data_IF_814112867103
#
_entry.id   IF_814112867103
#
_cell.length_a   1.000
_cell.length_b   1.000
_cell.length_c   1.000
_cell.angle_alpha   90.00
_cell.angle_beta   90.00
_cell.angle_gamma   90.00
#
_symmetry.space_group_name_H-M   'P 1'
#
loop_
_entity.id
_entity.type
_entity.pdbx_description
1 polymer ?
#
# COMPACT_ATOMS: atom_id res chain seq x y z
N UNK A 1 26.46 -49.95 -19.79
CA UNK A 1 24.52 -49.17 -20.09
C UNK A 1 23.84 -49.28 -18.77
N UNK A 2 23.52 -48.73 -18.16
CA UNK A 2 22.70 -47.03 -18.19
C UNK A 2 23.15 -46.46 -16.75
N UNK A 3 23.26 -44.83 -17.31
CA UNK A 3 23.61 -43.63 -16.62
C UNK A 3 22.24 -43.33 -15.42
N UNK A 4 22.71 -42.27 -14.52
CA UNK A 4 21.93 -42.20 -13.02
C UNK A 4 20.40 -41.32 -13.26
N UNK A 5 19.52 -41.36 -12.51
CA UNK A 5 18.86 -40.64 -11.83
C UNK A 5 18.87 -39.60 -10.40
N UNK A 6 19.24 -38.38 -10.60
CA UNK A 6 19.51 -37.63 -9.66
C UNK A 6 17.95 -37.36 -8.59
N UNK A 7 17.77 -37.17 -7.64
CA UNK A 7 16.33 -36.94 -7.29
C UNK A 7 16.50 -35.80 -6.23
N UNK A 8 15.93 -34.60 -6.49
CA UNK A 8 16.34 -33.08 -6.03
C UNK A 8 16.15 -33.06 -4.73
N UNK A 9 16.78 -31.79 -3.73
CA UNK A 9 16.64 -31.64 -2.67
C UNK A 9 15.46 -30.85 -2.16
N UNK A 10 14.68 -31.01 -1.01
CA UNK A 10 13.67 -30.01 -1.14
C UNK A 10 14.30 -28.76 -0.95
N UNK A 11 14.04 -27.54 -1.62
CA UNK A 11 14.28 -26.07 -1.39
C UNK A 11 12.31 -25.67 -0.95
N UNK A 12 12.72 -25.75 0.56
CA UNK A 12 11.64 -24.73 1.17
C UNK A 12 11.92 -23.27 0.99
N UNK A 13 11.70 -22.73 -0.79
CA UNK A 13 11.87 -21.50 -0.75
C UNK A 13 10.78 -20.45 -0.13
N UNK A 14 11.01 -20.11 1.29
CA UNK A 14 10.82 -18.68 1.67
C UNK A 14 10.86 -18.06 1.00
N UNK A 15 9.52 -17.68 -0.07
CA UNK A 15 9.33 -16.50 -0.86
C UNK A 15 8.96 -15.73 0.00
N UNK A 16 10.33 -14.40 0.11
CA UNK A 16 10.68 -12.98 1.11
C UNK A 16 8.85 -12.56 0.09
N UNK A 17 7.77 -12.45 1.43
CA UNK A 17 7.01 -11.77 1.34
C UNK A 17 7.38 -10.16 0.76
N UNK A 18 6.58 -9.31 0.09
CA UNK A 18 6.76 -7.91 0.04
C UNK A 18 6.62 -7.31 1.09
N UNK A 19 7.46 -6.71 1.85
CA UNK A 19 7.31 -6.03 2.84
C UNK A 19 6.47 -5.03 2.45
N UNK A 20 5.09 -5.08 4.00
CA UNK A 20 3.94 -4.46 3.59
C UNK A 20 3.47 -3.60 3.48
N UNK A 21 3.99 -2.66 2.29
CA UNK A 21 3.29 -1.71 2.08
C UNK A 21 2.25 -1.83 1.87
N UNK A 22 1.22 -1.10 1.77
CA UNK A 22 -0.43 -1.05 1.30
C UNK A 22 -0.69 -1.15 -0.37
N UNK A 23 -0.94 -2.25 -0.60
CA UNK A 23 -1.19 -2.19 -2.15
C UNK A 23 -2.36 -2.61 -2.89
N UNK A 24 -2.48 -1.94 -3.97
CA UNK A 24 -3.62 -2.34 -5.00
C UNK A 24 -3.68 -3.23 -5.08
N UNK A 25 -2.81 -4.80 -4.63
CA UNK A 25 -2.49 -5.98 -5.76
C UNK A 25 -3.66 -6.68 -4.27
N UNK A 26 -3.84 -6.25 -3.44
CA UNK A 26 -5.16 -6.60 -2.18
C UNK A 26 -6.06 -6.02 -2.13
N UNK A 27 -6.82 -5.12 -2.96
CA UNK A 27 -8.03 -4.73 -2.52
C UNK A 27 -8.50 -4.04 -4.23
N UNK A 28 -9.61 -4.14 -4.50
CA UNK A 28 -10.53 -3.28 -5.48
C UNK A 28 -10.93 -2.69 -5.11
N UNK A 29 -11.16 -1.43 -6.50
CA UNK A 29 -11.33 -0.06 -6.33
C UNK A 29 -12.09 0.75 -5.87
N UNK A 30 -13.28 0.21 -5.27
CA UNK A 30 -14.25 0.72 -4.41
C UNK A 30 -14.28 0.32 -3.17
N UNK A 31 -13.46 -1.22 -2.56
CA UNK A 31 -13.65 -1.52 -1.49
C UNK A 31 -12.35 -0.47 -0.45
N UNK A 32 -13.25 -0.08 0.62
CA UNK A 32 -12.27 0.65 1.82
C UNK A 32 -11.17 -0.89 2.52
N UNK A 33 -11.74 -2.06 2.76
CA UNK A 33 -11.24 -3.25 2.99
C UNK A 33 -10.62 -2.78 4.25
N UNK A 34 -10.00 -3.77 4.45
CA UNK A 34 -9.00 -3.99 6.19
C UNK A 34 -8.04 -3.37 6.02
N UNK A 35 -7.77 -2.50 5.47
CA UNK A 35 -6.28 -1.74 4.97
C UNK A 35 -6.24 -0.74 5.84
N UNK A 36 -4.82 -0.49 6.42
CA UNK A 36 -4.48 0.38 7.50
C UNK A 36 -3.17 0.57 7.47
N UNK A 37 -2.74 2.12 7.42
CA UNK A 37 -1.69 2.40 6.91
C UNK A 37 -0.57 1.92 8.50
N UNK A 38 0.59 1.70 7.94
CA UNK A 38 1.57 1.01 9.08
C UNK A 38 2.19 2.23 10.07
N UNK A 39 2.17 1.99 11.73
CA UNK A 39 2.90 3.21 12.24
C UNK A 39 3.80 4.21 11.50
N UNK A 40 3.76 5.13 11.44
CA UNK A 40 4.81 6.19 10.94
C UNK A 40 4.70 6.11 9.31
N UNK A 41 3.97 5.48 8.72
CA UNK A 41 3.45 5.65 7.05
C UNK A 41 2.26 6.43 6.64
N UNK A 42 2.60 7.63 6.09
CA UNK A 42 1.45 8.24 5.31
C UNK A 42 0.67 7.87 4.05
N UNK A 43 0.09 7.44 3.65
CA UNK A 43 -0.66 6.74 2.92
C UNK A 43 -1.02 8.36 1.91
N UNK A 44 -0.80 8.06 0.52
CA UNK A 44 -1.32 9.48 -0.40
C UNK A 44 -1.88 8.20 -1.35
N UNK A 45 -3.43 8.11 -1.37
CA UNK A 45 -4.50 7.84 -2.48
C UNK A 45 -4.46 9.35 -3.30
N UNK A 46 -4.31 9.07 -4.81
CA UNK A 46 -4.85 9.50 -5.84
C UNK A 46 -5.85 8.49 -7.07
N UNK A 47 -6.76 8.96 -6.68
CA UNK A 47 -8.11 8.07 -7.46
C UNK A 47 -8.48 9.29 -8.65
N UNK A 48 -8.36 9.01 -10.14
CA UNK A 48 -9.06 9.77 -11.13
C UNK A 48 -10.19 9.24 -11.92
N UNK A 49 -10.89 8.92 -11.96
CA UNK A 49 -12.17 8.90 -12.85
C UNK A 49 -13.00 10.21 -13.40
N UNK A 50 -12.92 9.36 -15.40
CA UNK A 50 -13.50 10.70 -16.15
C UNK A 50 -14.62 9.59 -16.91
N UNK A 51 -15.56 10.61 -17.46
CA UNK A 51 -16.41 10.13 -18.89
C UNK A 51 -16.11 11.07 -19.85
N UNK A 52 -15.58 10.57 -20.76
CA UNK A 52 -15.49 11.34 -22.40
C UNK A 52 -16.93 11.38 -23.15
N UNK A 53 -17.15 12.32 -23.07
CA UNK A 53 -19.14 12.48 -23.26
C UNK A 53 -18.88 12.14 -25.32
N UNK A 54 -19.97 11.36 -25.90
CA UNK A 54 -20.35 11.33 -27.41
C UNK A 54 -19.75 12.26 -27.65
N UNK A 55 -19.95 12.49 -29.33
CA UNK A 55 -19.62 13.34 -30.43
C UNK A 55 -20.80 14.23 -29.97
N UNK A 56 -20.46 15.76 -30.36
CA UNK A 56 -19.66 16.31 -31.19
C UNK A 56 -18.54 16.95 -30.05
N UNK A 57 -19.12 16.32 -28.85
CA UNK A 57 -18.22 17.75 -27.85
C UNK A 57 -17.14 16.88 -27.36
N UNK A 58 -16.94 15.63 -27.61
CA UNK A 58 -15.58 15.09 -26.95
C UNK A 58 -15.51 15.61 -25.54
N UNK A 59 -16.13 16.41 -24.58
CA UNK A 59 -15.43 16.64 -23.56
C UNK A 59 -15.34 15.83 -22.46
N UNK A 60 -14.19 16.04 -21.58
CA UNK A 60 -13.86 15.15 -20.63
C UNK A 60 -14.82 15.65 -18.96
N UNK A 61 -14.91 15.27 -18.37
CA UNK A 61 -15.95 15.21 -17.34
C UNK A 61 -14.97 14.31 -16.05
N UNK A 62 -14.59 14.84 -15.29
CA UNK A 62 -13.34 14.50 -14.01
C UNK A 62 -13.81 14.42 -12.92
N UNK A 63 -13.76 13.74 -12.14
CA UNK A 63 -13.94 13.21 -11.00
C UNK A 63 -12.92 12.62 -10.09
N UNK A 64 -11.83 13.11 -9.96
CA UNK A 64 -10.84 13.04 -9.01
C UNK A 64 -11.14 12.93 -7.36
N UNK A 65 -10.81 12.25 -6.93
CA UNK A 65 -10.68 11.47 -5.45
C UNK A 65 -9.11 11.53 -4.52
N UNK A 66 -9.10 12.52 -3.49
CA UNK A 66 -7.88 11.98 -2.86
C UNK A 66 -7.96 11.27 -1.63
N UNK A 67 -7.21 10.74 -1.26
CA UNK A 67 -7.09 9.96 0.34
C UNK A 67 -5.21 10.77 0.93
N UNK A 68 -5.71 11.27 1.79
CA UNK A 68 -4.66 11.05 2.96
C UNK A 68 -4.88 10.85 4.13
N UNK A 69 -4.09 9.16 4.40
CA UNK A 69 -4.03 8.60 6.35
C UNK A 69 -2.69 8.83 6.65
N UNK A 70 -2.73 8.76 7.87
CA UNK A 70 -1.95 8.79 8.67
C UNK A 70 -1.63 7.25 9.86
N UNK A 71 -0.63 6.02 9.52
CA UNK A 71 -0.41 5.15 10.68
C UNK A 71 0.14 5.66 11.66
N UNK A 72 -0.89 5.35 12.51
CA UNK A 72 0.08 5.79 14.24
C UNK A 72 0.73 4.84 15.48
N UNK A 73 0.52 3.42 14.87
CA UNK A 73 0.58 2.19 15.23
C UNK A 73 -0.67 1.42 15.67
N UNK A 74 -0.22 0.33 16.28
CA UNK A 74 -1.51 -0.54 17.06
C UNK A 74 -2.58 -0.59 15.90
N UNK A 75 -2.21 -0.66 14.52
CA UNK A 75 -2.59 -1.00 13.46
C UNK A 75 -4.14 0.04 13.58
N UNK A 76 -3.96 1.30 13.92
CA UNK A 76 -4.42 2.15 13.78
C UNK A 76 -4.47 3.53 12.58
N UNK A 77 -5.40 3.95 12.05
CA UNK A 77 -5.12 4.96 11.12
C UNK A 77 -5.94 5.70 10.99
N UNK A 78 -5.32 7.09 10.72
CA UNK A 78 -6.31 8.33 10.52
C UNK A 78 -6.41 8.57 9.33
N UNK A 79 -7.69 9.19 8.73
CA UNK A 79 -7.51 10.13 7.03
C UNK A 79 -8.65 10.48 6.86
N UNK A 80 -8.51 11.30 5.91
CA UNK A 80 -9.76 11.69 4.93
C UNK A 80 -9.58 11.53 3.86
N UNK A 81 -11.11 11.55 3.09
CA UNK A 81 -10.66 11.26 1.35
C UNK A 81 -11.37 12.56 0.97
N UNK A 82 -11.20 13.08 -0.10
CA UNK A 82 -11.88 14.44 -0.73
C UNK A 82 -12.30 14.19 -2.02
N UNK A 83 -13.57 14.23 -2.38
CA UNK A 83 -13.59 14.15 -3.46
C UNK A 83 -13.90 14.75 -4.17
N UNK A 84 -14.24 15.25 -5.65
CA UNK A 84 -14.52 16.69 -6.22
C UNK A 84 -15.68 15.82 -7.10
N UNK A 85 -16.61 16.91 -7.84
CA UNK A 85 -17.83 16.35 -8.10
C UNK A 85 -18.73 15.14 -7.69
N UNK A 86 -19.14 14.92 -6.68
CA UNK A 86 -20.02 14.00 -6.09
C UNK A 86 -21.16 14.50 -6.52
N UNK A 87 -22.14 13.83 -6.54
CA UNK A 87 -23.60 13.99 -7.17
C UNK A 87 -24.23 13.97 -6.03
N UNK A 88 -25.20 15.04 -5.53
CA UNK A 88 -26.29 15.30 -4.45
C UNK A 88 -27.89 15.26 -4.99
N UNK A 89 -28.80 14.29 -4.78
CA UNK A 89 -29.57 13.68 -5.12
C UNK A 89 -29.45 12.65 -6.21
N UNK A 90 -31.04 12.90 -6.53
CA UNK A 90 -31.28 12.20 -7.97
C UNK A 90 -32.30 12.58 -8.89
N UNK A 91 -31.75 12.47 -10.28
CA UNK A 91 -32.44 12.78 -11.62
C UNK A 91 -32.39 14.60 -11.80
N UNK A 92 -32.87 14.98 -12.48
CA UNK A 92 -32.63 15.92 -13.55
C UNK A 92 -32.58 17.58 -12.53
N UNK A 93 -32.82 17.40 -10.93
CA UNK A 93 -32.07 18.38 -10.39
C UNK A 93 -31.16 17.76 -9.31
N UNK A 94 -30.01 16.67 -9.82
CA UNK A 94 -28.61 16.36 -8.94
C UNK A 94 -28.18 17.76 -8.87
N UNK A 95 -27.44 18.48 -7.80
CA UNK A 95 -26.22 19.49 -7.92
C UNK A 95 -25.20 18.24 -7.82
N UNK A 96 -23.78 19.15 -8.60
CA UNK A 96 -22.38 18.86 -7.96
C UNK A 96 -21.71 19.32 -7.17
N UNK A 97 -21.57 19.00 -5.69
CA UNK A 97 -20.43 19.17 -5.25
C UNK A 97 -19.23 19.02 -4.37
N UNK A 98 -17.83 19.00 -3.56
CA UNK A 98 -17.31 18.13 -3.03
C UNK A 98 -17.71 17.60 -1.83
N UNK A 99 -17.42 16.48 -1.79
CA UNK A 99 -16.90 15.79 -0.24
C UNK A 99 -16.09 15.26 0.01
N UNK A 100 -16.34 15.37 1.50
CA UNK A 100 -15.15 15.27 2.14
C UNK A 100 -15.49 14.24 3.50
N UNK A 101 -14.95 12.79 3.51
CA UNK A 101 -14.91 11.98 4.21
C UNK A 101 -14.13 11.88 5.30
N UNK A 102 -13.96 12.14 7.06
CA UNK A 102 -12.73 11.98 7.70
C UNK A 102 -13.08 11.05 8.25
N UNK A 103 -12.08 10.02 8.64
CA UNK A 103 -12.11 8.60 8.80
C UNK A 103 -11.21 8.21 9.89
N UNK A 104 -11.49 7.02 11.23
CA UNK A 104 -10.53 6.25 12.24
C UNK A 104 -10.75 5.24 11.23
N UNK A 105 -9.45 4.20 10.88
CA UNK A 105 -9.59 3.05 10.87
C UNK A 105 -8.73 2.23 11.52
N UNK A 106 -9.30 1.06 12.28
CA UNK A 106 -8.62 -0.24 12.98
C UNK A 106 -8.67 -1.59 12.64
N UNK A 107 -7.46 -1.81 12.29
CA UNK A 107 -7.66 -3.52 11.91
C UNK A 107 -7.27 -4.06 12.82
N UNK A 108 -8.84 -4.71 13.52
CA UNK A 108 -8.92 -5.24 14.46
C UNK A 108 -8.00 -6.87 14.59
N UNK A 109 -8.28 -7.51 13.38
CA UNK A 109 -8.18 -8.74 12.90
C UNK A 109 -6.74 -8.85 11.51
N UNK A 110 -5.77 -9.59 11.78
CA UNK A 110 -4.81 -10.53 10.48
C UNK A 110 -4.22 -8.90 9.86
N UNK A 111 -2.93 -9.19 8.70
CA UNK A 111 -1.99 -8.02 8.36
C UNK A 111 -2.42 -8.15 6.76
N UNK A 112 -2.39 -7.16 6.47
CA UNK A 112 -2.71 -7.21 4.42
C UNK A 112 -1.59 -8.12 4.43
N UNK A 113 -2.41 -8.94 2.95
CA UNK A 113 -1.57 -9.87 2.29
C UNK A 113 -0.84 -11.03 2.85
N UNK A 114 -0.94 -11.11 4.20
CA UNK A 114 -1.19 -12.78 4.70
C UNK A 114 -2.05 -13.38 4.34
N UNK A 115 -2.30 -14.57 4.73
CA UNK A 115 -2.82 -15.92 4.77
C UNK A 115 -3.98 -15.86 5.68
N UNK A 116 -5.57 -16.08 5.73
CA UNK A 116 -6.26 -15.58 6.32
C UNK A 116 -7.27 -14.83 6.90
N UNK A 117 -7.65 -14.47 7.23
CA UNK A 117 -8.96 -13.47 7.47
C UNK A 117 -8.22 -12.34 8.26
N UNK A 118 -8.66 -10.84 7.61
CA UNK A 118 -8.48 -9.65 8.21
C UNK A 118 -9.76 -8.87 8.29
N UNK A 119 -9.92 -8.36 9.68
CA UNK A 119 -11.41 -7.71 9.86
C UNK A 119 -10.85 -5.92 9.89
N UNK A 120 -11.19 -4.77 9.61
CA UNK A 120 -11.18 -3.78 10.32
C UNK A 120 -12.70 -2.95 10.28
N UNK A 121 -12.49 -2.01 10.90
CA UNK A 121 -13.78 -0.92 11.50
C UNK A 121 -13.17 0.56 11.42
N UNK A 122 -14.11 1.12 10.46
CA UNK A 122 -13.79 2.44 10.10
C UNK A 122 -14.93 3.24 10.26
N UNK A 123 -14.84 4.02 11.46
CA UNK A 123 -15.89 5.41 11.75
C UNK A 123 -15.53 6.57 10.63
N UNK A 124 -16.72 6.85 10.52
CA UNK A 124 -16.03 8.59 9.32
C UNK A 124 -17.09 9.01 9.79
N UNK A 125 -16.83 10.17 9.34
CA UNK A 125 -17.77 11.18 9.14
C UNK A 125 -18.12 12.22 7.83
N UNK A 126 -18.82 12.49 6.93
CA UNK A 126 -19.24 12.79 5.70
C UNK A 126 -19.61 14.18 5.94
N UNK A 127 -18.74 15.43 5.33
CA UNK A 127 -19.29 17.19 5.84
C UNK A 127 -20.08 17.08 5.36
N UNK A 128 -20.58 16.67 3.89
CA UNK A 128 -21.77 16.94 3.04
C UNK A 128 -23.00 16.69 2.87
N UNK A 129 -22.61 15.21 3.91
CA UNK A 129 -24.05 14.65 3.90
C UNK A 129 -24.43 15.03 5.90
N UNK A 130 -23.30 15.61 6.05
CA UNK A 130 -23.21 16.08 7.91
C UNK A 130 -23.59 14.69 8.50
N UNK A 131 -23.51 13.58 7.73
CA UNK A 131 -23.59 11.91 8.49
C UNK A 131 -22.44 11.48 8.93
N UNK A 132 -22.44 10.48 10.08
CA UNK A 132 -22.12 9.78 10.40
C UNK A 132 -21.62 8.26 9.76
N UNK A 133 -20.84 7.55 9.52
CA UNK A 133 -20.76 6.76 8.43
C UNK A 133 -19.96 6.19 9.26
N UNK A 134 -19.83 4.47 8.60
CA UNK A 134 -18.80 3.79 9.25
C UNK A 134 -19.10 2.16 8.22
N UNK A 135 -17.73 1.65 8.09
CA UNK A 135 -17.61 0.67 7.18
C UNK A 135 -16.87 -0.78 8.44
N UNK A 136 -17.43 -2.18 8.27
CA UNK A 136 -16.76 -2.99 8.60
C UNK A 136 -15.94 -4.19 7.61
N UNK A 137 -15.17 -3.72 6.81
CA UNK A 137 -13.98 -4.57 5.79
C UNK A 137 -14.14 -5.97 6.53
N UNK A 138 -13.61 -7.05 5.86
CA UNK A 138 -13.05 -8.45 6.08
C UNK A 138 -12.61 -8.86 4.67
N UNK A 139 -11.13 -9.28 4.62
CA UNK A 139 -10.99 -9.67 3.47
C UNK A 139 -9.97 -11.18 3.95
N UNK A 140 -10.43 -12.28 3.37
CA UNK A 140 -9.49 -13.63 3.12
C UNK A 140 -8.56 -13.79 1.92
N UNK A 141 -7.40 -13.89 2.52
CA UNK A 141 -6.35 -14.29 1.37
C UNK A 141 -5.86 -15.65 1.70
N UNK A 142 -5.62 -16.13 0.51
CA UNK A 142 -5.27 -17.69 -0.34
C UNK A 142 -4.34 -17.80 -1.36
N UNK A 143 -3.41 -17.78 -0.79
CA UNK A 143 -2.14 -17.74 -2.08
C UNK A 143 -2.18 -16.73 -3.03
N UNK A 144 -2.61 -16.50 -4.32
CA UNK A 144 -2.72 -15.19 -4.72
C UNK A 144 -3.93 -14.55 -5.18
N UNK A 145 -5.30 -15.55 -4.32
CA UNK A 145 -6.43 -14.66 -4.58
C UNK A 145 -6.77 -14.22 -2.80
N UNK A 146 -7.62 -12.72 -2.77
CA UNK A 146 -8.08 -12.32 -1.75
C UNK A 146 -9.59 -11.86 -2.20
N UNK A 147 -10.34 -12.37 -1.67
CA UNK A 147 -11.88 -12.02 -1.38
C UNK A 147 -12.30 -10.87 -0.47
N UNK A 148 -12.98 -9.98 -0.54
CA UNK A 148 -13.29 -8.62 -0.24
C UNK A 148 -15.18 -8.73 0.21
N UNK A 149 -15.07 -8.36 1.52
CA UNK A 149 -16.32 -7.85 1.96
C UNK A 149 -16.92 -7.02 2.67
N UNK A 150 -17.96 -6.04 2.75
CA UNK A 150 -17.89 -5.01 3.47
C UNK A 150 -19.66 -4.61 3.51
N UNK A 151 -19.25 -4.30 4.88
CA UNK A 151 -20.61 -4.11 5.30
C UNK A 151 -20.68 -2.31 5.78
N UNK A 152 -21.58 -1.47 5.27
CA UNK A 152 -21.66 -0.28 5.39
C UNK A 152 -22.46 0.65 5.96
N UNK A 153 -22.63 1.96 7.06
CA UNK A 153 -24.29 1.74 7.51
C UNK A 153 -23.82 3.60 7.36
N UNK A 154 -24.86 4.43 7.14
CA UNK A 154 -24.51 6.05 6.76
C UNK A 154 -25.78 6.40 8.02
N UNK A 155 -25.83 7.57 8.58
CA UNK A 155 -26.79 7.94 9.53
C UNK A 155 -27.12 9.16 8.35
N UNK A 156 -27.14 9.19 7.67
CA UNK A 156 -27.93 10.52 6.28
C UNK A 156 -27.07 10.13 5.08
N UNK A 157 -28.56 9.93 4.44
CA UNK A 157 -27.86 9.59 3.00
C UNK A 157 -27.86 11.10 2.13
N UNK A 158 -26.53 11.48 1.41
CA UNK A 158 -26.08 12.33 0.56
C UNK A 158 -27.51 12.63 -0.54
N UNK A 159 -28.02 13.49 -0.73
CA UNK A 159 -29.33 14.23 -1.50
C UNK A 159 -30.75 13.58 -0.48
N UNK A 160 -30.81 13.11 0.49
CA UNK A 160 -32.05 12.40 0.85
C UNK A 160 -31.77 12.65 2.39
N UNK A 161 -31.59 13.82 3.13
CA UNK A 161 -31.36 13.89 4.44
C UNK A 161 -32.12 13.96 5.22
N UNK A 162 -31.81 12.69 5.62
CA UNK A 162 -33.16 11.79 7.06
C UNK A 162 -33.29 10.53 6.42
N UNK A 163 -32.71 9.79 5.17
CA UNK A 163 -32.32 8.41 5.46
C UNK A 163 -31.18 8.06 5.62
N UNK A 164 -31.37 6.91 7.17
CA UNK A 164 -30.73 5.73 7.38
C UNK A 164 -30.29 4.72 6.41
N UNK A 165 -29.00 4.78 5.77
CA UNK A 165 -29.04 3.28 4.97
C UNK A 165 -27.84 2.43 5.50
N UNK A 166 -28.37 1.29 4.84
CA UNK A 166 -26.70 0.04 5.05
C UNK A 166 -26.69 -0.38 3.52
N UNK A 167 -25.12 -0.69 3.12
CA UNK A 167 -24.97 -0.94 1.88
C UNK A 167 -24.06 -2.23 2.17
N UNK A 168 -24.09 -2.65 1.29
CA UNK A 168 -23.04 -4.44 1.38
C UNK A 168 -22.26 -3.95 -0.20
N UNK A 169 -20.88 -4.71 0.46
CA UNK A 169 -20.05 -4.46 -0.70
C UNK A 169 -19.14 -5.89 -0.87
N UNK A 170 -18.83 -6.42 -2.41
CA UNK A 170 -17.96 -7.42 -2.10
C UNK A 170 -17.39 -7.23 -3.16
N UNK A 171 -16.05 -8.02 -3.57
CA UNK A 171 -14.94 -8.11 -4.48
C UNK A 171 -14.03 -8.84 -4.05
N UNK A 172 -13.01 -8.69 -5.30
CA UNK A 172 -12.02 -10.07 -5.48
C UNK A 172 -10.56 -9.20 -5.89
N UNK A 173 -9.65 -9.77 -5.74
CA UNK A 173 -8.36 -9.48 -6.12
C UNK A 173 -7.54 -10.55 -6.81
N UNK A 174 -7.30 -10.93 -8.04
CA UNK A 174 -6.47 -12.18 -8.57
C UNK A 174 -5.03 -11.83 -8.95
N UNK A 175 -4.06 -12.08 -8.59
CA UNK A 175 -2.23 -11.79 -8.61
C UNK A 175 -1.86 -12.82 -9.35
N UNK A 176 -2.12 -12.19 -10.74
CA UNK A 176 -1.17 -13.10 -11.58
C UNK A 176 -0.04 -13.00 -11.53
N UNK A 177 0.67 -11.69 -11.22
CA UNK A 177 2.41 -12.14 -10.95
C UNK A 177 2.74 -11.51 -9.69
N UNK A 178 3.59 -11.10 -9.10
CA UNK A 178 4.02 -10.56 -8.02
C UNK A 178 3.91 -8.95 -7.92
N UNK A 179 3.87 -8.46 -9.45
CA UNK A 179 3.20 -7.20 -9.72
C UNK A 179 2.00 -6.88 -10.48
N UNK A 180 1.69 -7.49 -11.32
CA UNK A 180 -0.11 -7.76 -11.71
C UNK A 180 -1.12 -8.49 -11.19
N UNK A 181 -2.02 -7.62 -10.52
CA UNK A 181 -3.63 -8.25 -10.32
C UNK A 181 -4.70 -7.64 -11.31
N UNK A 182 -5.50 -8.53 -10.85
CA UNK A 182 -6.69 -8.27 -12.33
C UNK A 182 -7.55 -7.74 -10.84
N UNK A 183 -8.85 -7.02 -10.14
CA UNK A 183 -9.38 -7.18 -9.32
C UNK A 183 -10.66 -6.17 -10.10
N UNK A 184 -11.90 -6.56 -8.94
CA UNK A 184 -13.36 -6.29 -9.07
C UNK A 184 -14.53 -6.05 -8.01
N UNK A 185 -15.00 -5.25 -8.14
CA UNK A 185 -15.72 -4.93 -6.46
C UNK A 185 -17.23 -4.52 -7.57
N UNK A 186 -17.99 -5.08 -6.51
CA UNK A 186 -20.01 -4.16 -6.35
C UNK A 186 -20.15 -4.09 -5.37
N UNK A 187 -21.08 -2.92 -4.85
CA UNK A 187 -21.16 -2.37 -3.72
C UNK A 187 -22.63 -1.93 -3.85
N UNK A 188 -23.95 -1.83 -3.08
CA UNK A 188 -25.48 -1.27 -3.01
C UNK A 188 -25.65 -1.07 -2.07
N UNK A 189 -26.82 -0.18 -1.83
CA UNK A 189 -27.82 -0.01 -0.30
C UNK A 189 -28.52 -1.01 -0.34
N UNK A 190 -28.81 -1.78 0.81
CA UNK A 190 -29.98 -2.92 0.61
C UNK A 190 -31.30 -2.51 0.63
N UNK A 191 -31.64 -1.70 0.90
CA UNK A 191 -33.12 -0.95 0.70
C UNK A 191 -33.85 0.19 1.81
N UNK A 192 -34.13 1.17 0.55
CA UNK A 192 -34.89 1.34 -0.68
C UNK A 192 -33.34 1.90 -1.46
N UNK A 193 -33.35 1.11 -2.26
CA UNK A 193 -32.16 1.31 -3.58
C UNK A 193 -32.56 2.14 -4.02
N UNK A 194 -32.54 3.65 -4.29
CA UNK A 194 -32.46 4.58 -5.15
C UNK A 194 -31.23 5.12 -5.87
N UNK A 195 -30.80 4.23 -7.29
CA UNK A 195 -29.80 4.18 -7.90
C UNK A 195 -29.70 3.03 -8.31
N UNK A 196 -28.17 3.03 -8.87
CA UNK A 196 -27.30 1.86 -9.55
C UNK A 196 -27.01 1.40 -8.14
N UNK A 197 -25.90 -0.59 -8.19
CA UNK A 197 -24.96 -0.47 -7.78
C UNK A 197 -23.89 0.13 -8.24
N UNK A 198 -22.89 0.24 -7.34
CA UNK A 198 -21.31 0.62 -7.70
C UNK A 198 -20.97 -0.15 -8.13
N UNK A 199 -20.24 -0.57 -8.90
CA UNK A 199 -19.00 -1.96 -9.76
C UNK A 199 -17.98 -1.15 -10.22
N UNK A 200 -16.51 -1.79 -9.81
CA UNK A 200 -15.39 -2.05 -10.73
C UNK A 200 -14.52 -2.61 -10.99
N UNK A 201 -13.73 -2.57 -11.99
CA UNK A 201 -13.01 -3.47 -12.65
C UNK A 201 -11.63 -2.64 -12.64
N UNK A 202 -10.39 -3.46 -12.49
CA UNK A 202 -9.23 -2.99 -12.68
C UNK A 202 -8.30 -3.97 -12.81
N UNK A 203 -7.44 -3.19 -13.63
CA UNK A 203 -5.69 -3.96 -13.70
C UNK A 203 -4.84 -3.42 -12.92
N UNK A 204 -4.66 -3.80 -11.71
CA UNK A 204 -3.66 -3.88 -11.05
C UNK A 204 -1.88 -3.60 -10.87
N UNK A 205 -0.94 -3.08 -10.81
CA UNK A 205 0.24 -3.09 -11.22
C UNK A 205 0.40 -2.08 -9.57
N UNK A 206 2.08 -3.00 -9.79
CA UNK A 206 3.26 -3.46 -8.39
C UNK A 206 4.32 -2.90 -8.91
N UNK A 207 4.66 -1.50 -9.33
CA UNK A 207 5.99 -0.77 -9.65
C UNK A 207 7.00 -1.25 -9.20
N UNK A 208 7.81 -2.12 -10.05
CA UNK A 208 9.39 -2.85 -9.51
C UNK A 208 10.31 -1.56 -8.60
N UNK A 209 10.75 -2.41 -7.62
CA UNK A 209 11.76 -1.46 -7.00
C UNK A 209 10.98 -0.31 -5.67
N UNK A 210 9.58 0.02 -5.96
CA UNK A 210 9.14 0.64 -5.25
C UNK A 210 8.12 0.00 -4.28
N UNK A 211 7.32 0.56 -3.13
CA UNK A 211 6.04 0.33 -2.95
C UNK A 211 5.06 0.83 -2.82
N UNK A 212 4.93 1.48 -4.53
CA UNK A 212 4.01 2.31 -5.07
C UNK A 212 3.26 1.46 -6.01
N UNK A 213 1.97 1.47 -6.01
CA UNK A 213 0.76 1.15 -6.47
C UNK A 213 0.19 1.81 -7.47
N UNK A 214 0.27 1.27 -9.27
CA UNK A 214 -1.05 1.87 -9.93
C UNK A 214 -2.22 0.86 -10.15
N UNK A 215 -3.45 1.82 -10.76
CA UNK A 215 -4.22 0.70 -11.26
C UNK A 215 -4.94 1.43 -12.89
N UNK A 216 -5.60 0.75 -13.71
CA UNK A 216 -6.22 1.43 -14.70
C UNK A 216 -7.40 0.59 -14.35
N UNK A 217 -8.71 1.41 -14.40
CA UNK A 217 -9.90 1.05 -13.97
C UNK A 217 -11.10 1.82 -14.99
N UNK A 218 -12.07 1.12 -14.95
CA UNK A 218 -13.31 1.07 -15.35
C UNK A 218 -14.41 0.99 -14.00
N UNK A 219 -15.24 1.55 -13.97
CA UNK A 219 -16.57 2.05 -12.96
C UNK A 219 -17.79 2.55 -13.18
N UNK A 220 -18.64 2.67 -12.90
CA UNK A 220 -19.74 3.36 -12.69
C UNK A 220 -20.20 4.62 -11.19
N UNK A 221 -18.85 4.58 -10.24
CA UNK A 221 -19.05 4.61 -9.17
C UNK A 221 -18.07 5.95 -9.53
N UNK A 222 -18.62 7.26 -9.06
CA UNK A 222 -17.51 9.08 -9.24
C UNK A 222 -16.63 9.46 -7.82
N UNK A 223 -16.98 8.61 -6.59
CA UNK A 223 -16.26 8.89 -5.92
C UNK A 223 -15.47 7.40 -4.77
N UNK A 224 -14.63 7.77 -3.88
CA UNK A 224 -14.46 6.26 -3.17
C UNK A 224 -14.92 6.16 -1.99
N UNK A 225 -15.71 7.64 -1.02
CA UNK A 225 -16.40 7.65 -0.31
C UNK A 225 -16.92 6.30 0.22
N UNK A 226 -17.76 6.26 1.31
CA UNK A 226 -18.65 5.09 1.33
C UNK A 226 -19.98 5.11 0.91
N UNK A 227 -20.35 6.24 0.89
CA UNK A 227 -21.72 6.73 0.25
C UNK A 227 -21.28 6.52 -1.23
N UNK A 228 -20.58 7.06 -2.09
CA UNK A 228 -20.13 7.26 -3.63
C UNK A 228 -19.80 5.74 -3.48
N UNK A 229 -19.20 4.95 -3.28
CA UNK A 229 -18.66 3.37 -3.40
C UNK A 229 -19.89 2.46 -3.19
N UNK A 230 -21.04 3.05 -2.94
CA UNK A 230 -22.08 2.54 -2.42
C UNK A 230 -23.21 2.65 -3.70
N UNK A 231 -23.12 3.82 -4.07
CA UNK A 231 -23.89 4.26 -5.18
C UNK A 231 -23.19 4.19 -6.94
N UNK A 232 -23.96 3.80 -7.73
CA UNK A 232 -23.67 3.99 -9.11
C UNK A 232 -24.18 4.91 -9.89
N UNK A 233 -23.43 5.89 -10.32
CA UNK A 233 -24.20 7.21 -11.05
C UNK A 233 -25.00 6.33 -12.18
N UNK A 234 -26.20 7.64 -11.98
CA UNK A 234 -27.47 7.23 -12.25
C UNK A 234 -27.77 8.74 -13.36
N UNK A 235 -26.96 8.92 -14.55
CA UNK A 235 -27.33 9.90 -15.54
C UNK A 235 -26.66 11.55 -15.23
N UNK A 236 -26.27 12.31 -15.82
CA UNK A 236 -26.88 13.45 -17.01
C UNK A 236 -27.42 13.44 -17.98
N UNK A 237 -28.88 13.05 -18.06
CA UNK A 237 -29.48 13.10 -19.43
C UNK A 237 -29.51 12.09 -20.29
N UNK A 238 -30.41 11.21 -19.97
CA UNK A 238 -30.89 10.80 -21.23
C UNK A 238 -30.15 9.47 -21.89
N UNK A 239 -29.00 8.88 -21.46
CA UNK A 239 -28.19 7.86 -21.79
C UNK A 239 -27.86 6.75 -20.68
N UNK A 240 -28.40 5.67 -21.27
CA UNK A 240 -27.88 4.14 -20.42
C UNK A 240 -26.84 3.98 -20.81
N UNK A 241 -25.24 3.66 -19.13
CA UNK A 241 -24.67 3.04 -19.63
C UNK A 241 -23.16 4.32 -19.66
N UNK A 242 -23.33 4.59 -18.08
CA UNK A 242 -21.91 6.16 -18.27
C UNK A 242 -21.09 4.91 -17.35
N UNK A 243 -19.73 4.43 -17.98
CA UNK A 243 -18.46 4.01 -18.06
C UNK A 243 -17.87 5.15 -17.65
N UNK A 244 -17.19 5.41 -16.37
CA UNK A 244 -15.79 6.25 -15.93
C UNK A 244 -14.83 5.20 -16.49
N UNK A 245 -13.52 5.83 -16.95
CA UNK A 245 -12.69 4.87 -17.19
C UNK A 245 -11.77 6.02 -16.61
N UNK A 246 -10.52 5.22 -15.53
CA UNK A 246 -9.84 5.75 -14.55
C UNK A 246 -8.39 5.01 -14.38
N UNK A 247 -8.06 6.05 -13.20
CA UNK A 247 -6.86 5.16 -12.77
C UNK A 247 -6.61 5.40 -11.41
N UNK A 248 -5.75 4.83 -10.56
CA UNK A 248 -5.41 5.12 -9.02
C UNK A 248 -3.74 4.81 -9.33
N UNK A 249 -3.36 5.67 -8.04
CA UNK A 249 -2.34 5.98 -7.97
C UNK A 249 -1.88 5.50 -6.03
N UNK A 250 -1.12 4.53 -5.46
CA UNK A 250 -0.66 4.95 -4.34
C UNK A 250 0.16 4.72 -3.62
N UNK A 251 0.36 5.94 -2.69
CA UNK A 251 1.90 6.32 -2.77
C UNK A 251 1.87 6.51 -0.75
N UNK A 252 2.62 4.88 -0.46
CA UNK A 252 2.96 5.04 0.97
C UNK A 252 4.26 5.85 1.35
N UNK A 253 4.56 6.78 2.36
CA UNK A 253 5.53 7.95 2.36
C UNK A 253 5.91 7.06 4.07
N UNK A 254 7.05 6.45 3.94
CA UNK A 254 7.60 6.32 5.10
C UNK A 254 8.41 7.49 5.91
N UNK A 255 7.47 8.47 7.12
CA UNK A 255 7.84 9.22 7.68
C UNK A 255 9.33 9.09 8.00
N UNK A 256 9.53 8.22 8.85
CA UNK A 256 11.31 8.04 8.72
C UNK A 256 11.96 8.00 7.22
N UNK A 257 11.71 8.05 6.42
CA UNK A 257 12.45 8.19 5.25
C UNK A 257 12.62 9.70 4.99
N UNK A 258 11.46 10.84 5.36
CA UNK A 258 11.41 11.98 5.09
C UNK A 258 11.64 13.01 5.92
N UNK A 259 11.82 12.30 7.42
CA UNK A 259 11.85 13.46 8.52
C UNK A 259 12.64 12.64 9.67
N UNK A 260 13.51 14.39 9.41
CA UNK A 260 14.32 14.08 10.77
C UNK A 260 14.36 13.60 12.50
N UNK A 261 13.18 14.10 12.51
CA UNK A 261 12.37 13.94 13.79
C UNK A 261 12.09 12.13 14.09
N UNK A 262 11.37 11.63 13.29
CA UNK A 262 11.45 10.48 13.40
C UNK A 262 12.50 8.95 13.27
N UNK A 263 13.70 9.95 12.98
CA UNK A 263 14.92 9.11 13.65
C UNK A 263 15.17 9.47 14.73
N UNK A 264 14.46 8.43 15.89
CA UNK A 264 15.97 8.52 17.19
C UNK A 264 17.12 8.32 16.71
N UNK A 265 17.97 9.09 16.36
CA UNK A 265 19.39 9.07 16.50
C UNK A 265 19.58 9.26 17.70
N UNK A 266 20.54 7.73 17.52
CA UNK A 266 21.37 7.96 19.03
C UNK A 266 21.73 9.43 19.04
N UNK A 267 22.04 9.84 19.93
CA UNK A 267 22.62 11.36 19.98
C UNK A 267 24.05 10.95 19.63
N UNK A 268 24.23 11.66 18.33
CA UNK A 268 26.19 11.50 18.00
C UNK A 268 26.90 11.69 19.35
N UNK A 269 27.40 11.07 19.91
CA UNK A 269 28.65 10.97 20.76
C UNK A 269 29.45 11.59 19.96
N UNK A 270 29.99 12.85 19.81
CA UNK A 270 30.97 13.17 19.35
C UNK A 270 32.02 12.42 20.44
N UNK A 271 32.68 11.38 20.15
CA UNK A 271 33.57 10.25 19.95
C UNK A 271 34.84 11.36 18.99
N UNK A 272 35.68 12.67 19.72
CA UNK A 272 35.77 13.13 18.78
C UNK A 272 37.10 12.44 18.34
N UNK A 273 37.33 13.28 16.80
CA UNK A 273 38.66 12.54 16.51
C UNK A 273 39.43 11.27 16.45
N UNK A 274 38.43 9.95 16.29
CA UNK A 274 38.55 8.61 16.48
C UNK A 274 37.47 8.05 15.34
N UNK A 275 37.90 7.58 14.10
CA UNK A 275 37.19 6.54 13.20
C UNK A 275 37.26 5.07 14.19
N UNK A 276 36.13 4.66 14.74
CA UNK A 276 36.10 3.06 15.33
C UNK A 276 37.15 2.75 14.25
N UNK A 277 38.68 2.77 14.18
CA UNK A 277 39.15 2.05 12.91
C UNK A 277 38.79 1.00 13.66
N UNK A 278 37.87 -0.11 12.16
CA UNK A 278 38.08 -1.01 11.43
C UNK A 278 39.56 -2.11 11.42
N UNK A 279 40.14 -2.02 12.47
CA UNK A 279 41.39 -2.53 12.79
C UNK A 279 41.45 -4.17 12.23
N UNK A 280 40.42 -4.83 12.31
CA UNK A 280 40.22 -6.30 11.53
C UNK A 280 40.00 -6.10 9.96
N UNK A 281 41.08 -7.21 9.46
CA UNK A 281 41.20 -7.37 7.79
C UNK A 281 39.93 -7.01 7.27
N UNK A 282 39.84 -5.90 5.91
CA UNK A 282 38.29 -6.25 5.25
C UNK A 282 38.40 -7.50 4.69
N UNK A 283 37.75 -8.47 4.82
CA UNK A 283 37.70 -9.87 4.40
C UNK A 283 37.06 -9.68 3.15
N UNK A 284 35.80 -9.35 3.23
CA UNK A 284 35.10 -8.91 1.82
C UNK A 284 34.47 -7.87 1.55
N UNK A 285 33.74 -7.33 0.55
CA UNK A 285 33.15 -6.05 0.08
C UNK A 285 31.81 -6.95 -0.53
N UNK A 286 30.92 -5.96 -0.58
CA UNK A 286 29.41 -5.82 -0.68
C UNK A 286 28.87 -4.52 -1.64
N UNK A 287 29.55 -4.79 -3.43
CA UNK A 287 28.69 -3.62 -3.89
C UNK A 287 27.00 -3.28 -3.59
N UNK A 288 26.63 -2.13 -3.40
CA UNK A 288 24.92 -2.23 -4.26
C UNK A 288 24.82 -1.69 -5.18
N UNK A 289 24.33 -2.09 -6.21
CA UNK A 289 23.49 -1.65 -7.41
C UNK A 289 22.46 -2.02 -8.18
N UNK A 290 21.72 -1.11 -8.53
CA UNK A 290 20.25 -1.46 -9.60
C UNK A 290 19.17 -2.25 -8.50
N UNK A 291 19.58 -1.38 -7.10
CA UNK A 291 18.82 -1.12 -5.96
C UNK A 291 18.57 -2.94 -5.55
N UNK A 292 20.41 -3.32 -5.44
CA UNK A 292 20.64 -4.81 -4.90
C UNK A 292 21.83 -4.62 -4.16
N UNK A 293 22.30 -5.62 -3.38
CA UNK A 293 23.14 -5.98 -2.76
C UNK A 293 23.80 -6.94 -3.29
N UNK A 294 24.86 -6.84 -4.24
CA UNK A 294 25.19 -7.70 -5.40
C UNK A 294 25.77 -9.25 -4.49
N UNK A 295 26.00 -9.41 -2.96
CA UNK A 295 26.22 -10.42 -2.94
C UNK A 295 25.42 -11.18 -1.84
N UNK A 296 24.37 -12.01 -1.95
CA UNK A 296 23.27 -12.11 -1.20
C UNK A 296 23.47 -12.53 0.38
N UNK A 297 24.86 -13.70 0.27
CA UNK A 297 25.26 -13.63 1.68
C UNK A 297 27.09 -14.13 1.76
N UNK A 298 27.70 -12.89 2.63
CA UNK A 298 29.25 -13.61 2.72
C UNK A 298 29.64 -14.05 4.17
N UNK A 299 30.62 -14.97 4.10
CA UNK A 299 31.34 -16.06 5.01
C UNK A 299 32.51 -14.91 5.19
N UNK A 300 32.41 -14.40 6.65
CA UNK A 300 33.86 -14.33 7.02
C UNK A 300 34.07 -14.68 8.62
N UNK A 301 35.37 -14.65 8.74
CA UNK A 301 35.87 -15.44 10.13
C UNK A 301 35.45 -14.17 11.11
N UNK A 302 35.30 -14.89 12.99
CA UNK A 302 34.86 -13.90 13.86
C UNK A 302 36.32 -13.09 13.74
N UNK A 303 36.38 -11.74 14.11
CA UNK A 303 37.11 -10.49 14.62
C UNK A 303 37.33 -9.33 13.07
N UNK A 304 36.84 -10.36 11.59
CA UNK A 304 37.01 -9.26 10.17
C UNK A 304 35.94 -8.23 10.17
N UNK A 305 36.00 -7.89 9.13
CA UNK A 305 35.17 -6.65 8.72
C UNK A 305 34.70 -6.95 7.17
N UNK A 306 33.73 -6.54 6.95
CA UNK A 306 32.94 -6.35 5.63
C UNK A 306 32.90 -4.98 5.04
N UNK A 307 32.76 -4.68 4.17
CA UNK A 307 32.64 -3.00 3.61
C UNK A 307 31.36 -3.02 2.56
N UNK A 308 30.72 -2.12 2.58
CA UNK A 308 29.54 -2.04 1.37
C UNK A 308 29.99 -0.75 1.27
N UNK A 309 29.62 -0.92 -0.55
CA UNK A 309 30.33 0.06 -1.60
C UNK A 309 28.97 0.62 -2.53
N UNK A 310 28.41 1.81 -1.95
CA UNK A 310 27.04 2.03 -3.14
C UNK A 310 27.38 2.68 -4.25
N UNK A 311 27.07 1.77 -4.96
CA UNK A 311 27.02 2.30 -6.65
C UNK A 311 26.15 2.62 -7.44
N UNK A 312 24.73 3.28 -6.47
CA UNK A 312 23.55 3.41 -7.04
C UNK A 312 23.85 5.01 -7.04
N UNK A 313 22.68 5.46 -7.80
CA UNK A 313 22.47 6.98 -7.67
C UNK A 313 21.54 7.59 -6.72
N UNK A 314 20.96 6.46 -5.76
CA UNK A 314 20.56 6.68 -4.67
C UNK A 314 21.00 6.52 -3.22
N UNK A 315 20.51 6.63 -2.03
CA UNK A 315 21.47 6.49 -0.71
C UNK A 315 20.38 5.04 -0.19
N UNK A 316 21.12 4.29 0.61
CA UNK A 316 21.09 2.94 0.83
C UNK A 316 21.73 3.13 2.66
N UNK A 317 20.98 2.08 3.25
CA UNK A 317 21.80 1.75 4.49
C UNK A 317 21.87 0.34 4.30
N UNK A 318 22.82 -0.51 5.14
CA UNK A 318 22.71 -1.56 5.82
C UNK A 318 22.54 -2.18 7.14
N UNK A 319 20.93 -2.24 7.73
CA UNK A 319 20.38 -2.25 8.97
C UNK A 319 19.98 -3.74 8.94
N UNK A 320 20.58 -4.22 10.01
CA UNK A 320 20.37 -5.90 10.65
C UNK A 320 19.48 -6.27 11.30
N UNK A 321 18.90 -7.20 10.85
CA UNK A 321 17.66 -7.06 11.74
C UNK A 321 17.63 -8.30 12.73
N UNK A 322 18.85 -8.13 13.79
CA UNK A 322 19.12 -8.49 14.66
C UNK A 322 19.60 -7.36 15.22
N UNK A 323 19.99 -7.55 16.89
CA UNK A 323 20.19 -6.31 17.54
C UNK A 323 21.62 -5.44 17.13
N UNK A 324 22.77 -6.03 16.16
CA UNK A 324 23.63 -5.62 15.65
C UNK A 324 23.53 -4.33 15.49
N UNK A 325 24.61 -3.37 15.71
CA UNK A 325 24.77 -1.47 14.88
C UNK A 325 24.19 -1.75 13.32
N UNK A 326 23.87 -1.21 12.87
CA UNK A 326 23.60 -1.25 11.51
C UNK A 326 24.63 0.43 11.20
N UNK A 327 24.27 0.74 9.90
CA UNK A 327 25.04 1.70 9.05
C UNK A 327 23.80 3.02 9.17
N UNK A 328 24.74 3.98 9.24
CA UNK A 328 24.03 5.39 8.52
C UNK A 328 23.46 5.34 6.67
N UNK A 329 22.42 6.35 6.35
CA UNK A 329 22.91 6.54 5.10
C UNK A 329 24.37 6.46 4.28
N UNK A 330 23.99 5.64 3.29
CA UNK A 330 25.72 5.33 2.59
C UNK A 330 24.75 6.40 1.14
N UNK A 331 25.41 7.71 0.97
CA UNK A 331 25.39 8.24 0.29
C UNK A 331 25.53 7.75 -1.21
N UNK A 332 25.20 8.21 -2.57
CA UNK A 332 25.74 7.13 -3.48
C UNK A 332 27.65 7.36 -3.71
N UNK A 333 28.32 6.27 -4.03
CA UNK A 333 29.46 6.71 -3.79
C UNK A 333 30.38 6.29 -2.61
N UNK A 334 29.41 6.29 -1.64
CA UNK A 334 29.34 6.05 -0.68
C UNK A 334 30.31 5.05 -0.09
N UNK A 335 31.17 4.48 0.96
CA UNK A 335 31.37 3.38 1.29
C UNK A 335 31.42 3.10 3.16
N UNK A 336 30.67 2.25 3.40
CA UNK A 336 30.91 1.63 4.88
C UNK A 336 31.41 0.41 5.32
N UNK A 337 31.94 0.35 6.73
CA UNK A 337 32.16 -0.98 7.03
C UNK A 337 32.06 -1.35 8.40
N UNK A 338 31.59 -2.52 8.73
CA UNK A 338 31.42 -3.27 10.21
C UNK A 338 32.35 -4.86 10.49
N UNK A 339 32.93 -4.48 11.35
CA UNK A 339 33.61 -5.80 12.14
C UNK A 339 32.94 -6.74 12.70
N UNK A 340 33.37 -7.79 12.52
CA UNK A 340 31.77 -9.19 13.26
C UNK A 340 32.85 -9.66 14.19
N UNK A 341 32.80 -9.81 15.33
CA UNK A 341 33.48 -10.56 16.65
C UNK A 341 32.59 -11.59 17.25
N UNK A 342 31.51 -11.72 16.78
CA UNK A 342 30.61 -13.04 17.31
C UNK A 342 30.61 -13.91 15.79
N UNK A 343 30.59 -15.63 16.19
CA UNK A 343 30.31 -16.07 15.29
C UNK A 343 28.59 -16.15 15.02
N UNK A 344 28.31 -16.18 13.97
CA UNK A 344 26.69 -15.96 14.10
C UNK A 344 26.12 -16.21 12.63
N UNK A 345 24.92 -15.13 12.29
CA UNK A 345 23.95 -15.44 11.22
C UNK A 345 23.60 -13.38 11.37
N UNK A 346 24.28 -12.75 10.40
CA UNK A 346 23.57 -11.53 10.61
C UNK A 346 23.08 -11.32 9.38
N UNK A 347 21.84 -11.28 9.74
CA UNK A 347 20.46 -10.86 7.81
C UNK A 347 20.39 -9.33 8.07
N UNK A 348 20.50 -8.69 7.07
CA UNK A 348 20.26 -7.14 6.95
C UNK A 348 19.60 -7.22 6.16
N UNK A 349 18.76 -5.60 5.91
CA UNK A 349 18.42 -5.55 5.25
C UNK A 349 18.52 -3.81 4.82
N UNK A 350 18.16 -3.19 3.33
CA UNK A 350 18.03 -1.37 3.82
C UNK A 350 16.71 -0.72 4.20
N UNK A 351 17.23 0.37 4.91
CA UNK A 351 16.04 0.47 5.45
C UNK A 351 14.87 1.35 4.22
N UNK A 352 15.81 2.00 3.33
CA UNK A 352 15.06 3.36 2.64
C UNK A 352 14.34 1.99 1.15
N UNK A 353 14.58 0.95 1.40
CA UNK A 353 14.29 -0.19 0.08
C UNK A 353 14.49 -1.84 0.83
N UNK A 354 13.54 -2.10 1.40
CA UNK A 354 13.61 -2.98 2.25
C UNK A 354 13.50 -4.17 1.73
N UNK A 355 13.21 -4.15 0.28
CA UNK A 355 13.56 -5.43 -0.15
C UNK A 355 14.71 -6.44 -0.83
N UNK A 356 15.88 -5.15 -0.77
CA UNK A 356 17.19 -5.50 -1.01
C UNK A 356 17.50 -6.02 0.65
N UNK A 357 17.75 -7.31 0.47
CA UNK A 357 18.52 -8.17 1.68
C UNK A 357 19.75 -9.21 1.60
N UNK A 358 20.31 -9.19 2.55
CA UNK A 358 21.30 -9.62 2.65
C UNK A 358 21.63 -10.47 3.83
N UNK A 359 23.04 -11.25 3.59
CA UNK A 359 23.31 -11.94 5.11
C UNK A 359 25.05 -11.81 5.31
N UNK A 360 25.68 -11.58 6.13
CA UNK A 360 26.93 -12.04 7.04
C UNK A 360 26.86 -13.38 7.44
N UNK A 361 27.54 -14.16 7.28
CA UNK A 361 27.58 -15.61 8.11
C UNK A 361 29.16 -15.44 9.07
N UNK A 362 29.03 -15.31 10.15
CA UNK A 362 30.50 -15.27 10.22
C UNK A 362 30.82 -16.61 11.24
N UNK A 363 31.94 -17.54 11.24
CA UNK A 363 32.28 -18.75 11.04
C UNK A 363 33.75 -18.47 12.71
#
# INVERSE_FOLDING_TARGET
MTKPLSLAVLALAWAAAPLGAQSLLYRGPNMGGTWVPDGGVVQFNFLHRFYVTPGPSHTVINYPSFTLAAGVGHRIGFGGRFATKSLVGTGAGAQSSNETEVFVRWRAIGMEGKEGFSVAVTPAYNLLAKSVDGEVGVDWNRGRVTLEAAGRAVSRELGAPGARQVALAGGFVARLTRYIAVSGDLGSFVAPVDGRAAWSVALDLLIPGSPHTFSLQASNASSATMQGASRGLTTFGTGSNFILYGFEFTIPLHLKRFSPWFHGSPKPAVTGNAAPSATGPVAAEVRVGAYHFTTDSIVVSAGQAVRWVNGDPVEHTVTFDSGEPGSPLISPNGTWAHRFDRPGRYAYHCTPHPFMTGAVIVR
#
